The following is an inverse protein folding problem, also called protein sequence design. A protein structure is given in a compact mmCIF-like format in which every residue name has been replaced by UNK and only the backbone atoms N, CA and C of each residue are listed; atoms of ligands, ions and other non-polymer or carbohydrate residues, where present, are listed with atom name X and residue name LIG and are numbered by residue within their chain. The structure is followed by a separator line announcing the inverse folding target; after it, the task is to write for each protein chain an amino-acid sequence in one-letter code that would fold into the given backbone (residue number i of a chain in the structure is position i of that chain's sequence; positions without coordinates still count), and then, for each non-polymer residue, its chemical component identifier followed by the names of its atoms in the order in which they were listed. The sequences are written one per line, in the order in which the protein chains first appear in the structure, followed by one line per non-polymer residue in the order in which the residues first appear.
data_IF_128481563274
#
_entry.id   IF_128481563274
#
_cell.length_a   1.000
_cell.length_b   1.000
_cell.length_c   1.000
_cell.angle_alpha   90.00
_cell.angle_beta   90.00
_cell.angle_gamma   90.00
#
_symmetry.space_group_name_H-M   'P 1'
#
loop_
_entity.id
_entity.type
_entity.pdbx_description
1 polymer ?
#
# COMPACT_ATOMS: atom_id res chain seq x y z
N UNK A 1 -6.09 -48.84 36.96
CA UNK A 1 -5.16 -49.28 38.13
C UNK A 1 -4.64 -48.02 38.44
N UNK A 2 -5.00 -47.28 39.52
CA UNK A 2 -4.45 -46.68 40.53
C UNK A 2 -3.14 -45.74 40.33
N UNK A 3 -3.98 -44.58 40.86
CA UNK A 3 -3.16 -43.26 41.51
C UNK A 3 -2.59 -43.66 43.27
N UNK A 4 -2.08 -42.81 43.57
CA UNK A 4 -2.02 -41.34 43.88
C UNK A 4 -1.11 -40.67 44.45
N UNK A 5 -0.48 -39.30 44.45
CA UNK A 5 -0.48 -38.25 46.25
C UNK A 5 0.94 -38.70 46.34
N UNK A 6 1.51 -37.15 46.68
CA UNK A 6 1.80 -36.34 47.73
C UNK A 6 1.97 -34.77 47.69
N UNK A 7 0.95 -34.14 48.43
CA UNK A 7 1.10 -32.59 48.89
C UNK A 7 2.30 -32.45 49.73
N UNK A 8 2.97 -31.64 49.76
CA UNK A 8 3.10 -30.98 51.16
C UNK A 8 3.40 -29.10 51.03
N UNK A 9 2.26 -28.70 51.86
CA UNK A 9 2.77 -27.27 52.13
C UNK A 9 3.91 -27.16 53.58
N UNK A 10 4.51 -26.05 53.08
CA UNK A 10 4.50 -25.22 54.58
C UNK A 10 5.37 -23.83 54.61
N UNK A 11 4.16 -23.11 54.98
CA UNK A 11 4.31 -21.80 56.00
C UNK A 11 5.37 -20.65 55.47
N UNK A 12 5.14 -19.01 55.38
CA UNK A 12 5.66 -17.89 55.57
C UNK A 12 6.40 -17.66 57.12
N UNK A 13 6.48 -16.50 57.70
CA UNK A 13 6.65 -15.17 57.31
C UNK A 13 7.83 -14.52 57.38
N UNK A 14 7.82 -13.38 56.65
CA UNK A 14 8.30 -11.51 57.03
C UNK A 14 9.45 -11.42 58.62
N UNK A 15 10.11 -10.51 58.19
CA UNK A 15 9.80 -9.38 57.91
C UNK A 15 10.48 -8.06 57.12
N UNK A 16 9.93 -6.47 57.47
CA UNK A 16 10.43 -5.49 57.05
C UNK A 16 11.59 -5.38 57.34
N UNK A 17 12.04 -4.49 56.39
CA UNK A 17 12.83 -3.18 56.68
C UNK A 17 13.37 -2.74 55.23
N UNK A 18 12.42 -1.51 55.46
CA UNK A 18 12.68 -0.04 54.82
C UNK A 18 13.53 0.38 53.81
N UNK A 19 14.39 0.49 53.19
CA UNK A 19 15.29 1.72 52.67
C UNK A 19 14.75 2.30 51.21
N UNK A 20 14.94 3.27 51.62
CA UNK A 20 14.61 4.39 50.06
C UNK A 20 14.73 4.04 48.61
N UNK A 21 13.91 4.07 47.97
CA UNK A 21 13.79 4.09 46.32
C UNK A 21 14.55 5.18 46.16
N UNK A 22 15.94 5.38 45.35
CA UNK A 22 16.24 6.20 44.48
C UNK A 22 15.45 6.53 43.40
N UNK A 23 15.00 7.89 43.65
CA UNK A 23 13.87 8.97 42.96
C UNK A 23 14.37 8.63 41.52
N UNK A 24 14.21 7.82 40.67
CA UNK A 24 14.33 7.67 39.17
C UNK A 24 14.80 9.40 38.18
N UNK A 25 15.64 9.51 37.80
CA UNK A 25 15.82 10.19 36.82
C UNK A 25 14.68 10.44 35.97
N UNK A 26 13.95 11.55 35.66
CA UNK A 26 13.07 11.58 34.83
C UNK A 26 14.32 11.75 33.42
N UNK A 27 14.39 10.66 32.54
CA UNK A 27 14.66 11.18 31.31
C UNK A 27 14.13 12.16 30.77
N UNK A 28 15.36 12.91 29.86
CA UNK A 28 14.47 14.57 29.35
C UNK A 28 14.17 13.92 28.42
N UNK A 29 12.58 14.45 28.33
CA UNK A 29 11.56 14.45 27.15
C UNK A 29 12.33 15.26 26.27
N UNK A 30 12.52 14.85 25.02
CA UNK A 30 12.77 15.98 24.00
C UNK A 30 11.85 17.34 23.78
N UNK A 31 12.35 18.01 23.48
CA UNK A 31 11.72 19.12 23.23
C UNK A 31 9.92 18.71 22.38
N UNK A 32 9.38 18.81 23.67
CA UNK A 32 7.70 18.43 23.10
C UNK A 32 7.04 18.97 21.75
N UNK A 33 7.47 17.69 21.19
CA UNK A 33 6.51 18.44 19.83
C UNK A 33 4.52 18.19 20.34
N UNK A 34 3.87 18.97 19.83
CA UNK A 34 2.62 18.96 20.14
C UNK A 34 2.27 18.06 19.80
N UNK A 35 1.01 16.83 20.21
CA UNK A 35 0.82 15.98 19.32
C UNK A 35 -0.18 16.40 18.41
N UNK A 36 0.29 15.47 17.14
CA UNK A 36 -0.78 16.03 15.55
C UNK A 36 -2.13 15.53 15.77
N UNK A 37 -2.89 15.89 14.87
CA UNK A 37 -4.29 15.75 15.15
C UNK A 37 -4.51 15.03 13.19
N UNK A 38 -4.69 13.71 13.25
CA UNK A 38 -4.51 12.82 11.91
C UNK A 38 -5.92 12.33 11.62
N UNK A 39 -6.23 12.52 10.31
CA UNK A 39 -7.24 11.71 9.99
C UNK A 39 -6.84 10.90 9.08
N UNK A 40 -7.50 9.52 9.43
CA UNK A 40 -8.06 8.22 8.34
C UNK A 40 -9.26 8.48 7.79
N UNK A 41 -8.68 8.43 6.39
CA UNK A 41 -10.05 8.13 5.42
C UNK A 41 -9.88 6.58 5.05
N UNK A 42 -10.58 6.13 4.92
CA UNK A 42 -11.37 4.52 4.02
C UNK A 42 -11.61 4.80 3.37
N UNK A 43 -11.51 4.18 2.00
CA UNK A 43 -12.22 4.05 0.61
C UNK A 43 -13.33 3.56 1.27
N UNK A 44 -14.39 3.87 0.38
CA UNK A 44 -16.03 3.05 0.18
C UNK A 44 -15.58 1.93 -0.14
N UNK A 45 -16.43 1.28 0.03
CA UNK A 45 -16.53 -0.13 -0.20
C UNK A 45 -16.74 -0.58 -1.54
N UNK A 46 -17.80 -0.29 -2.52
CA UNK A 46 -17.45 -0.50 -3.64
C UNK A 46 -15.92 -0.80 -4.46
N UNK A 47 -14.66 0.05 -3.87
CA UNK A 47 -13.85 0.22 -4.18
C UNK A 47 -12.80 -1.24 -3.79
N UNK A 48 -13.05 -1.80 -2.54
CA UNK A 48 -12.55 -3.01 -1.91
C UNK A 48 -13.37 -4.18 -1.96
N UNK A 49 -13.75 -5.18 -2.94
CA UNK A 49 -13.95 -5.96 -3.31
C UNK A 49 -13.59 -7.05 -2.49
N UNK A 50 -14.11 -7.66 -1.82
CA UNK A 50 -13.44 -8.81 -1.03
C UNK A 50 -12.61 -8.75 0.00
N UNK A 51 -12.18 -6.78 0.45
CA UNK A 51 -10.53 -6.47 1.07
C UNK A 51 -11.30 -5.64 2.20
N UNK A 52 -12.31 -5.11 2.04
CA UNK A 52 -13.21 -4.38 2.89
C UNK A 52 -12.24 -4.41 4.46
N UNK A 53 -12.41 -5.50 4.90
CA UNK A 53 -11.65 -5.51 6.53
C UNK A 53 -10.48 -5.75 6.44
N UNK A 54 -9.54 -6.24 5.65
CA UNK A 54 -8.68 -5.99 5.39
C UNK A 54 -7.47 -4.73 4.80
N UNK A 55 -8.29 -3.86 4.42
CA UNK A 55 -8.20 -2.35 4.47
C UNK A 55 -8.20 -1.68 5.79
N UNK A 56 -9.68 -1.80 6.63
CA UNK A 56 -10.08 -1.60 7.85
C UNK A 56 -8.92 -1.91 8.70
N UNK A 57 -8.07 -3.20 8.57
CA UNK A 57 -7.06 -3.49 9.58
C UNK A 57 -6.02 -2.89 9.37
N UNK A 58 -5.28 -2.67 8.22
CA UNK A 58 -4.08 -1.92 7.94
C UNK A 58 -5.02 -0.49 8.56
N UNK A 59 -5.35 0.24 7.97
CA UNK A 59 -5.75 1.60 8.63
C UNK A 59 -5.62 2.06 9.84
N UNK A 60 -6.61 0.65 10.37
CA UNK A 60 -6.81 0.87 12.19
C UNK A 60 -5.05 0.33 12.58
N UNK A 61 -4.27 -0.83 11.96
CA UNK A 61 -2.82 -0.53 12.71
C UNK A 61 -1.97 0.67 12.75
N UNK A 62 -2.06 1.55 11.94
CA UNK A 62 -1.28 2.86 11.34
C UNK A 62 -2.36 4.00 12.62
N UNK A 63 -3.30 3.42 12.80
CA UNK A 63 -3.68 4.59 13.77
C UNK A 63 -3.42 4.42 14.91
N UNK A 64 -3.41 2.93 15.60
CA UNK A 64 -2.75 2.30 17.02
C UNK A 64 -1.48 2.82 17.26
N UNK A 65 -0.73 2.91 15.80
CA UNK A 65 1.13 3.26 16.46
C UNK A 65 1.18 4.83 16.51
N UNK A 66 -0.24 5.48 15.81
CA UNK A 66 0.21 7.28 16.25
C UNK A 66 -0.82 7.33 17.28
N UNK A 67 -1.96 7.17 17.84
CA UNK A 67 -2.13 7.06 19.17
C UNK A 67 -0.95 6.81 20.36
N UNK A 68 -0.58 5.57 20.08
CA UNK A 68 0.52 4.96 21.06
C UNK A 68 1.82 6.11 21.19
N UNK A 69 1.70 7.07 19.91
CA UNK A 69 2.80 8.12 19.95
C UNK A 69 2.04 9.26 20.78
N UNK A 70 0.85 9.16 21.61
CA UNK A 70 0.01 10.40 21.94
C UNK A 70 -0.64 11.47 20.79
N UNK A 71 -1.21 10.80 19.73
CA UNK A 71 -1.50 12.33 18.94
C UNK A 71 -2.87 11.98 19.07
N UNK A 72 -3.55 12.59 18.50
CA UNK A 72 -5.49 12.42 18.13
C UNK A 72 -5.55 11.92 17.12
N UNK A 73 -6.72 10.97 16.81
CA UNK A 73 -7.11 10.10 16.00
C UNK A 73 -8.07 10.57 15.71
N UNK A 74 -8.76 10.66 14.32
CA UNK A 74 -9.60 10.85 13.56
C UNK A 74 -10.33 9.42 12.45
N UNK A 75 -10.84 8.86 12.48
CA UNK A 75 -11.31 7.58 11.51
C UNK A 75 -12.98 7.99 10.77
N UNK A 76 -12.45 8.61 9.63
CA UNK A 76 -13.54 8.86 8.60
C UNK A 76 -14.10 7.79 7.49
N UNK A 77 -15.10 7.58 6.69
CA UNK A 77 -15.10 6.61 5.33
C UNK A 77 -15.29 7.92 4.37
N UNK A 78 -14.76 7.17 3.41
CA UNK A 78 -15.22 8.30 2.11
C UNK A 78 -16.69 8.63 1.89
N UNK A 79 -17.92 7.75 2.46
CA UNK A 79 -18.86 8.45 2.30
C UNK A 79 -19.17 9.42 3.46
N UNK A 80 -18.62 9.87 4.64
CA UNK A 80 -18.86 10.72 5.93
C UNK A 80 -17.76 11.72 4.70
N UNK A 81 -16.93 12.16 4.26
CA UNK A 81 -16.15 12.76 3.20
C UNK A 81 -17.06 13.57 2.29
N UNK A 82 -17.88 13.06 1.79
CA UNK A 82 -18.62 13.15 0.62
C UNK A 82 -19.79 13.72 1.46
N UNK A 83 -20.67 13.92 2.80
CA UNK A 83 -21.51 14.71 3.07
C UNK A 83 -21.04 16.05 3.93
N UNK A 84 -19.19 16.27 4.15
CA UNK A 84 -18.56 17.17 4.76
C UNK A 84 -18.35 17.93 3.10
N UNK A 85 -18.46 19.99 2.98
CA UNK A 85 -18.57 20.02 1.91
C UNK A 85 -16.70 20.65 2.62
N UNK A 86 -16.09 20.34 3.77
CA UNK A 86 -14.56 20.83 4.25
C UNK A 86 -14.18 19.35 5.13
N UNK A 87 -13.00 19.27 5.32
CA UNK A 87 -12.82 18.35 6.22
C UNK A 87 -12.26 19.43 7.51
N UNK A 88 -12.09 18.30 8.53
CA UNK A 88 -11.70 19.34 10.05
C UNK A 88 -10.25 19.68 9.84
N UNK A 89 -9.55 20.33 10.13
CA UNK A 89 -7.99 20.92 10.14
C UNK A 89 -7.57 19.78 10.58
N UNK A 90 -6.50 19.01 9.70
CA UNK A 90 -5.60 18.18 10.37
C UNK A 90 -4.37 18.19 10.21
N UNK A 91 -3.07 17.48 10.82
CA UNK A 91 -1.68 17.95 10.68
C UNK A 91 -1.56 17.02 9.59
N UNK A 92 -2.34 15.50 9.63
CA UNK A 92 -1.79 14.60 8.58
C UNK A 92 -3.07 13.66 8.39
N UNK A 93 -3.05 13.85 6.79
CA UNK A 93 -4.46 12.85 6.56
C UNK A 93 -3.72 11.62 5.50
N UNK A 94 -3.91 10.04 6.54
CA UNK A 94 -3.64 8.83 5.69
C UNK A 94 -5.24 8.61 4.60
N UNK A 95 -4.62 8.63 3.44
CA UNK A 95 -5.73 8.93 2.91
C UNK A 95 -6.01 7.15 1.53
N UNK A 96 -6.85 6.91 1.63
CA UNK A 96 -7.32 5.69 0.61
C UNK A 96 -8.73 5.90 0.28
N UNK A 97 -9.46 7.17 0.41
CA UNK A 97 -10.46 7.59 -0.78
C UNK A 97 -9.88 7.48 -2.06
N UNK A 98 -11.16 6.87 -3.30
CA UNK A 98 -10.82 6.98 -4.52
C UNK A 98 -11.54 7.40 -5.63
N UNK A 99 -12.75 7.93 -4.63
CA UNK A 99 -13.81 8.94 -5.46
C UNK A 99 -13.34 10.16 -5.71
N UNK A 100 -13.06 10.72 -7.22
CA UNK A 100 -12.83 12.07 -7.87
C UNK A 100 -13.55 12.97 -6.95
N UNK A 101 -14.73 13.47 -6.38
CA UNK A 101 -15.12 14.03 -5.65
C UNK A 101 -15.10 13.82 -4.39
N UNK A 102 -14.56 12.88 -3.58
CA UNK A 102 -14.13 12.67 -2.38
C UNK A 102 -12.44 13.20 -2.24
N UNK A 103 -11.79 12.77 -3.25
CA UNK A 103 -10.27 13.47 -3.64
C UNK A 103 -10.34 14.90 -3.59
N UNK A 104 -11.18 15.59 -4.29
CA UNK A 104 -11.30 17.00 -4.30
C UNK A 104 -11.82 17.62 -3.53
N UNK A 105 -12.10 17.01 -2.48
CA UNK A 105 -12.43 17.63 -0.88
C UNK A 105 -11.22 17.41 -0.05
N UNK A 106 -10.89 16.56 -0.15
CA UNK A 106 -9.12 16.35 0.18
C UNK A 106 -8.30 16.99 -0.07
N UNK A 107 -8.04 17.25 -1.86
CA UNK A 107 -7.10 18.03 -1.94
C UNK A 107 -6.85 19.95 -1.48
N UNK A 108 -8.35 19.78 -0.91
CA UNK A 108 -8.29 21.39 -0.30
C UNK A 108 -8.00 21.70 1.36
N UNK A 109 -7.54 20.51 1.47
CA UNK A 109 -7.01 20.38 2.85
C UNK A 109 -5.70 21.02 3.23
N UNK A 110 -5.36 21.80 4.10
CA UNK A 110 -3.68 22.21 4.20
C UNK A 110 -2.71 21.12 4.90
N UNK A 111 -3.15 20.14 5.50
CA UNK A 111 -2.59 18.81 5.93
C UNK A 111 -1.94 18.10 5.15
N UNK A 112 -0.63 17.93 5.37
CA UNK A 112 0.21 16.38 4.39
C UNK A 112 -0.61 15.08 4.24
N UNK A 113 -0.92 15.07 2.90
CA UNK A 113 -1.76 13.96 2.81
C UNK A 113 -0.74 12.54 2.08
N UNK A 114 -1.35 11.33 2.64
CA UNK A 114 -0.40 10.52 2.48
C UNK A 114 -1.58 9.32 2.01
N UNK A 115 -1.82 8.64 1.04
CA UNK A 115 -0.98 9.17 -0.43
C UNK A 115 -1.71 10.17 -1.01
N UNK A 116 -1.19 10.93 -1.51
CA UNK A 116 -1.64 12.07 -2.54
C UNK A 116 -2.43 11.60 -3.32
N UNK A 117 -3.54 12.47 -3.28
CA UNK A 117 -4.68 12.34 -3.93
C UNK A 117 -4.63 12.44 -5.53
N UNK A 118 -3.80 13.13 -6.23
CA UNK A 118 -3.22 12.76 -7.85
C UNK A 118 -2.40 11.57 -8.02
N UNK A 119 -2.12 11.36 -7.12
CA UNK A 119 -0.96 10.00 -7.17
C UNK A 119 -2.05 8.43 -7.09
N UNK A 120 -3.13 9.03 -6.44
CA UNK A 120 -3.85 8.04 -6.12
C UNK A 120 -5.01 7.78 -7.54
N UNK A 121 -5.53 9.31 -8.07
CA UNK A 121 -5.73 8.84 -9.67
C UNK A 121 -4.51 7.87 -10.80
N UNK A 122 -3.89 8.25 -10.27
CA UNK A 122 -2.47 7.70 -11.27
C UNK A 122 -2.25 6.20 -11.23
N UNK A 123 -2.77 5.71 -9.99
CA UNK A 123 -2.73 4.19 -9.92
C UNK A 123 -4.07 3.91 -10.46
N UNK A 124 -5.21 4.96 -10.37
CA UNK A 124 -6.46 4.19 -11.13
C UNK A 124 -6.25 4.73 -12.28
N UNK A 125 -5.48 4.90 -13.31
CA UNK A 125 -5.57 5.03 -14.27
C UNK A 125 -4.20 4.29 -15.34
N UNK A 126 -4.25 3.52 -15.44
CA UNK A 126 -3.35 2.54 -16.03
C UNK A 126 -2.62 2.69 -17.11
N UNK A 127 -3.35 3.54 -18.20
CA UNK A 127 -2.48 4.24 -19.34
C UNK A 127 -1.64 5.31 -18.83
N UNK A 128 -2.22 5.88 -17.83
CA UNK A 128 -1.40 7.65 -17.05
C UNK A 128 0.11 6.37 -16.26
N UNK A 129 -0.26 5.67 -15.43
CA UNK A 129 0.56 5.04 -14.70
C UNK A 129 1.63 4.40 -15.63
N UNK A 130 0.97 3.66 -16.48
CA UNK A 130 2.17 2.91 -17.67
C UNK A 130 3.03 4.01 -18.16
N UNK A 131 2.74 5.44 -18.69
CA UNK A 131 3.01 6.36 -19.43
C UNK A 131 4.15 6.86 -18.37
N UNK A 132 4.19 7.37 -17.07
CA UNK A 132 4.80 8.13 -16.36
C UNK A 132 5.86 6.45 -16.01
N UNK A 133 5.41 5.42 -15.90
CA UNK A 133 6.40 4.46 -15.74
C UNK A 133 7.53 3.89 -16.76
N UNK A 134 7.36 4.22 -18.02
CA UNK A 134 7.73 4.47 -19.30
C UNK A 134 9.32 6.08 -19.35
N UNK A 135 8.59 6.95 -18.68
CA UNK A 135 8.94 8.05 -18.93
C UNK A 135 10.17 7.93 -17.42
N UNK A 136 10.39 6.95 -16.41
CA UNK A 136 11.50 6.57 -15.66
C UNK A 136 12.00 5.30 -15.79
N UNK A 137 11.93 4.73 -17.00
CA UNK A 137 12.59 3.69 -17.44
C UNK A 137 12.40 2.26 -16.62
N UNK A 138 11.06 2.53 -15.81
CA UNK A 138 10.31 1.22 -15.72
C UNK A 138 10.68 -0.01 -15.83
N UNK A 139 11.37 -0.98 -15.68
CA UNK A 139 11.12 -2.27 -16.65
C UNK A 139 9.50 -2.85 -16.56
N UNK A 140 9.02 -2.78 -17.90
CA UNK A 140 7.74 -2.67 -17.92
C UNK A 140 7.65 -4.14 -19.14
N UNK A 141 6.58 -5.30 -19.14
CA UNK A 141 6.48 -6.12 -20.00
C UNK A 141 6.23 -5.42 -21.29
N UNK A 142 6.84 -5.51 -22.77
CA UNK A 142 6.37 -4.87 -24.12
C UNK A 142 4.75 -5.49 -24.05
N UNK A 143 4.38 -4.56 -25.12
CA UNK A 143 3.00 -4.95 -25.56
C UNK A 143 2.20 -6.00 -26.65
N UNK A 144 3.49 -6.78 -26.95
CA UNK A 144 3.16 -7.95 -28.09
C UNK A 144 4.67 -8.89 -27.68
N UNK A 145 3.86 -9.73 -27.58
CA UNK A 145 4.72 -11.49 -27.28
C UNK A 145 4.03 -12.55 -27.66
N UNK A 146 5.17 -13.61 -27.60
CA UNK A 146 4.95 -14.89 -28.21
C UNK A 146 3.93 -15.95 -27.03
N UNK A 147 3.96 -15.09 -26.27
CA UNK A 147 3.21 -16.23 -24.85
C UNK A 147 1.75 -15.84 -24.50
N UNK A 148 1.40 -15.28 -25.14
CA UNK A 148 0.30 -14.86 -24.98
C UNK A 148 0.06 -13.07 -24.23
N UNK A 149 -1.10 -12.59 -24.23
CA UNK A 149 -1.72 -11.22 -24.54
C UNK A 149 -2.35 -11.14 -23.23
N UNK A 150 -2.15 -10.16 -22.06
CA UNK A 150 -3.37 -9.98 -20.96
C UNK A 150 -4.08 -8.71 -21.63
N UNK A 151 -5.22 -8.53 -21.58
CA UNK A 151 -5.85 -7.02 -21.23
C UNK A 151 -6.31 -6.93 -20.86
N UNK A 152 -6.15 -5.60 -20.08
CA UNK A 152 -6.97 -5.07 -18.39
C UNK A 152 -7.56 -3.64 -19.29
N UNK A 153 -8.51 -3.55 -18.21
CA UNK A 153 -9.26 -2.60 -18.47
C UNK A 153 -8.47 -0.93 -17.55
N UNK A 154 -8.24 0.25 -18.62
CA UNK A 154 -7.56 1.00 -18.41
C UNK A 154 -8.07 2.03 -17.66
N UNK A 155 -8.95 2.18 -17.12
CA UNK A 155 -9.37 3.59 -16.31
C UNK A 155 -10.27 2.59 -15.04
N UNK A 156 -10.12 3.28 -13.83
CA UNK A 156 -10.65 2.19 -12.59
C UNK A 156 -10.08 1.45 -12.35
N UNK A 157 -10.51 1.10 -11.11
CA UNK A 157 -10.58 -0.27 -10.33
C UNK A 157 -10.83 -1.53 -11.15
N UNK A 158 -10.35 -2.85 -11.32
CA UNK A 158 -10.79 -4.13 -11.67
C UNK A 158 -12.03 -4.00 -10.79
N UNK A 159 -13.67 -3.77 -11.23
CA UNK A 159 -14.52 -4.75 -10.63
C UNK A 159 -14.99 -6.18 -10.46
N UNK A 160 -14.83 -6.85 -11.68
CA UNK A 160 -14.66 -8.11 -11.96
C UNK A 160 -13.81 -8.75 -12.72
N UNK A 161 -13.86 -10.38 -12.74
CA UNK A 161 -12.55 -10.79 -13.37
C UNK A 161 -12.49 -10.34 -14.69
N UNK A 162 -13.37 -10.36 -15.60
CA UNK A 162 -13.34 -9.64 -16.70
C UNK A 162 -12.91 -8.84 -17.41
N UNK A 163 -12.22 -7.87 -16.51
CA UNK A 163 -11.51 -6.54 -15.86
C UNK A 163 -10.10 -7.00 -16.63
N UNK A 164 -9.89 -7.94 -16.20
CA UNK A 164 -8.20 -8.62 -16.74
C UNK A 164 -8.65 -10.17 -17.37
N UNK A 165 -8.13 -9.98 -18.96
CA UNK A 165 -8.42 -11.38 -19.75
C UNK A 165 -7.03 -11.58 -20.45
N UNK A 166 -7.07 -12.82 -20.36
CA UNK A 166 -5.77 -13.37 -21.49
C UNK A 166 -6.11 -14.04 -22.09
N UNK A 167 -5.11 -14.05 -23.74
CA UNK A 167 -5.53 -14.30 -24.72
C UNK A 167 -4.42 -15.08 -25.11
N UNK A 168 -4.50 -16.00 -25.60
CA UNK A 168 -3.10 -16.77 -26.78
C UNK A 168 -2.84 -16.37 -27.64
N UNK A 169 -4.20 -15.79 -28.66
CA UNK A 169 -3.83 -15.44 -30.08
C UNK A 169 -4.57 -13.98 -30.32
N UNK A 170 -4.35 -13.18 -31.17
CA UNK A 170 -4.92 -12.35 -31.74
C UNK A 170 -6.46 -12.67 -31.86
N UNK A 171 -6.53 -13.35 -32.65
CA UNK A 171 -8.48 -13.48 -32.62
C UNK A 171 -9.19 -13.32 -31.08
N UNK A 172 -8.36 -13.94 -30.08
CA UNK A 172 -8.80 -13.73 -28.68
C UNK A 172 -9.13 -12.72 -28.21
N UNK A 173 -8.03 -11.82 -28.46
CA UNK A 173 -7.84 -10.60 -28.47
C UNK A 173 -8.78 -9.49 -28.67
N UNK A 174 -9.15 -9.97 -30.34
CA UNK A 174 -9.86 -9.21 -30.90
C UNK A 174 -11.39 -9.04 -30.47
N UNK A 175 -11.57 -10.78 -30.13
CA UNK A 175 -12.89 -10.74 -29.07
C UNK A 175 -13.10 -10.64 -27.67
N UNK A 176 -11.91 -10.63 -27.50
CA UNK A 176 -11.76 -9.60 -26.12
C UNK A 176 -11.87 -8.27 -25.87
N UNK A 177 -11.34 -7.80 -26.70
CA UNK A 177 -11.94 -5.93 -27.16
C UNK A 177 -13.09 -5.98 -27.52
N UNK A 178 -13.56 -6.57 -28.18
CA UNK A 178 -15.00 -6.64 -28.57
C UNK A 178 -16.34 -6.59 -27.05
N UNK A 179 -15.71 -7.70 -26.25
CA UNK A 179 -16.43 -7.46 -24.73
C UNK A 179 -16.00 -6.45 -23.97
N UNK A 180 -14.92 -5.87 -23.91
CA UNK A 180 -14.99 -4.95 -23.22
C UNK A 180 -15.61 -3.54 -23.76
N UNK A 181 -15.92 -3.57 -25.19
CA UNK A 181 -16.65 -2.56 -26.04
C UNK A 181 -18.38 -2.84 -25.39
N UNK A 182 -18.70 -3.73 -25.43
CA UNK A 182 -20.17 -4.35 -24.87
C UNK A 182 -20.59 -3.60 -23.96
N UNK A 183 -19.04 -3.95 -22.99
CA UNK A 183 -19.28 -3.22 -21.58
C UNK A 183 -19.16 -1.68 -20.94
N UNK A 184 -19.32 -1.51 -22.67
CA UNK A 184 -18.44 0.39 -22.85
C UNK A 184 -17.62 0.92 -22.12
N UNK A 185 -15.89 -0.40 -22.19
CA UNK A 185 -14.96 0.35 -21.38
C UNK A 185 -14.29 0.41 -22.77
N UNK A 186 -13.93 1.59 -23.30
CA UNK A 186 -12.90 1.97 -24.26
C UNK A 186 -11.41 2.26 -24.16
N UNK A 187 -10.90 2.31 -22.56
CA UNK A 187 -9.58 2.21 -22.49
C UNK A 187 -8.91 1.37 -22.00
N UNK A 188 -8.45 0.27 -22.41
CA UNK A 188 -7.95 -1.48 -22.61
C UNK A 188 -6.37 -1.09 -23.02
N UNK A 189 -5.46 -1.73 -21.74
CA UNK A 189 -4.09 -1.61 -21.82
C UNK A 189 -3.94 -3.28 -21.98
N UNK A 190 -2.42 -2.98 -22.87
CA UNK A 190 -2.42 -4.03 -23.63
C UNK A 190 -0.85 -4.42 -23.30
N UNK A 191 -0.61 -5.59 -22.14
CA UNK A 191 0.62 -6.61 -21.97
C UNK A 191 0.66 -7.43 -22.45
N UNK A 192 2.00 -7.86 -23.11
CA UNK A 192 2.40 -9.46 -23.51
C UNK A 192 2.63 -10.24 -22.20
N UNK A 193 2.35 -11.37 -22.13
CA UNK A 193 2.73 -12.34 -20.84
C UNK A 193 4.33 -12.53 -21.07
N UNK A 194 4.21 -12.34 -19.68
CA UNK A 194 6.05 -12.82 -19.86
C UNK A 194 6.42 -14.03 -18.72
N UNK A 195 7.16 -14.96 -19.30
CA UNK A 195 7.10 -16.07 -18.76
C UNK A 195 8.00 -15.80 -17.31
N UNK A 196 7.76 -16.01 -15.96
CA UNK A 196 8.80 -16.14 -15.12
C UNK A 196 7.56 -16.18 -13.63
N UNK A 197 8.87 -15.76 -12.59
CA UNK A 197 8.21 -15.90 -10.89
C UNK A 197 6.99 -14.72 -11.05
N UNK A 198 6.12 -14.95 -10.53
CA UNK A 198 4.88 -13.63 -9.96
C UNK A 198 5.19 -13.38 -8.47
N UNK A 199 5.72 -12.04 -7.95
CA UNK A 199 6.09 -11.59 -6.89
C UNK A 199 5.43 -10.41 -6.79
N UNK A 200 4.45 -10.54 -5.71
CA UNK A 200 3.93 -9.42 -5.03
C UNK A 200 4.94 -8.71 -4.25
N UNK A 201 4.86 -7.45 -3.78
CA UNK A 201 5.50 -6.66 -3.24
C UNK A 201 4.45 -5.66 -2.76
N UNK A 202 4.96 -5.48 -1.24
CA UNK A 202 4.28 -4.08 -0.50
C UNK A 202 5.73 -3.72 -0.20
N UNK A 203 5.75 -2.30 -0.43
CA UNK A 203 6.68 -0.93 0.35
C UNK A 203 5.97 0.08 0.97
N UNK A 204 7.24 0.79 1.70
CA UNK A 204 6.45 2.32 2.10
C UNK A 204 7.80 3.20 1.86
N UNK A 205 7.61 4.03 0.52
CA UNK A 205 8.63 4.63 0.48
C UNK A 205 9.11 5.47 1.36
N UNK A 206 10.74 6.07 0.97
CA UNK A 206 11.23 7.31 2.31
C UNK A 206 12.07 5.94 3.48
N UNK A 207 11.17 4.75 3.69
CA UNK A 207 11.51 3.59 4.59
C UNK A 207 12.30 2.70 4.10
N UNK A 208 13.24 1.70 5.46
CA UNK A 208 13.65 0.42 4.80
C UNK A 208 12.84 -0.65 4.40
N UNK A 209 11.43 -0.30 4.94
CA UNK A 209 9.84 -1.16 4.71
C UNK A 209 9.87 -1.82 2.82
N UNK A 210 10.54 -3.16 2.93
CA UNK A 210 9.72 -3.74 1.67
C UNK A 210 9.30 -5.20 2.07
N UNK A 211 8.46 -5.22 1.29
CA UNK A 211 8.28 -7.09 1.68
C UNK A 211 7.74 -8.06 0.78
N UNK A 212 8.01 -8.89 0.13
CA UNK A 212 7.38 -9.36 -1.32
C UNK A 212 7.23 -11.17 -0.50
N UNK A 213 6.25 -11.69 -1.77
CA UNK A 213 6.36 -12.73 -1.43
C UNK A 213 5.84 -13.57 -2.83
N UNK A 214 5.81 -14.77 -3.21
CA UNK A 214 5.05 -15.55 -3.92
C UNK A 214 3.95 -15.82 -3.98
N UNK A 215 2.81 -15.43 -4.39
CA UNK A 215 0.76 -15.81 -4.11
C UNK A 215 1.33 -17.37 -4.03
N UNK A 216 1.79 -18.22 -5.12
CA UNK A 216 1.67 -19.20 -5.72
C UNK A 216 1.72 -20.25 -4.81
N UNK A 217 2.57 -19.71 -3.94
CA UNK A 217 3.43 -20.97 -2.84
C UNK A 217 2.18 -20.74 -1.84
N UNK A 218 1.60 -20.22 -1.65
CA UNK A 218 0.30 -19.84 -0.39
C UNK A 218 -1.35 -20.54 -0.81
N UNK A 219 -1.33 -20.45 -2.16
CA UNK A 219 -2.70 -20.73 -2.87
C UNK A 219 -3.44 -19.30 -2.62
N UNK A 220 -3.15 -18.55 -2.35
CA UNK A 220 -3.61 -16.91 -1.81
C UNK A 220 -4.01 -16.33 -3.57
N UNK A 221 -5.04 -16.72 -4.25
CA UNK A 221 -5.30 -16.06 -5.39
C UNK A 221 -6.64 -15.31 -5.16
N UNK A 222 -6.67 -13.96 -5.82
CA UNK A 222 -7.72 -13.07 -5.71
C UNK A 222 -8.63 -13.21 -7.08
N UNK A 223 -7.97 -13.52 -8.46
CA UNK A 223 -9.32 -13.45 -9.68
C UNK A 223 -8.70 -15.06 -9.88
N UNK A 224 -7.67 -16.17 -9.70
CA UNK A 224 -7.27 -17.08 -10.73
C UNK A 224 -6.22 -16.88 -11.29
N UNK A 225 -6.02 -15.64 -11.73
CA UNK A 225 -4.98 -15.11 -12.89
C UNK A 225 -3.45 -15.52 -12.57
N UNK A 226 -3.27 -15.65 -11.39
CA UNK A 226 -1.92 -16.22 -11.02
C UNK A 226 -1.66 -17.50 -11.29
N UNK A 227 -2.27 -18.42 -11.76
CA UNK A 227 -2.41 -19.57 -12.48
C UNK A 227 -1.28 -19.77 -13.28
N UNK A 228 -1.17 -18.37 -14.36
CA UNK A 228 -1.28 -18.55 -15.44
C UNK A 228 0.60 -18.43 -15.60
N UNK A 229 1.13 -18.08 -14.07
CA UNK A 229 2.98 -18.45 -14.25
C UNK A 229 3.09 -19.22 -13.83
N UNK A 230 2.58 -19.82 -13.12
CA UNK A 230 2.84 -21.53 -12.79
C UNK A 230 3.12 -21.61 -11.64
N UNK A 231 3.36 -22.33 -11.02
CA UNK A 231 4.52 -22.63 -9.55
C UNK A 231 6.06 -21.66 -9.53
N UNK A 232 6.06 -20.96 -8.32
CA UNK A 232 7.04 -20.56 -8.73
C UNK A 232 8.33 -21.11 -8.78
N UNK A 233 9.25 -20.82 -9.15
CA UNK A 233 10.46 -21.76 -9.56
C UNK A 233 11.64 -20.73 -8.54
N UNK A 234 11.53 -19.61 -7.54
CA UNK A 234 11.38 -18.67 -6.74
C UNK A 234 13.50 -18.64 -7.20
N UNK A 235 13.38 -18.02 -8.62
CA UNK A 235 14.66 -17.54 -9.26
C UNK A 235 15.20 -16.21 -8.33
N UNK A 236 16.81 -16.55 -8.37
CA UNK A 236 17.50 -15.39 -7.62
C UNK A 236 17.03 -13.62 -8.24
N UNK A 237 16.55 -13.19 -7.37
CA UNK A 237 16.22 -11.62 -8.15
C UNK A 237 17.20 -10.50 -6.50
N UNK A 238 17.39 -9.16 -7.26
CA UNK A 238 17.43 -8.39 -6.28
C UNK A 238 16.61 -7.37 -5.58
N UNK A 239 16.09 -7.72 -4.57
CA UNK A 239 15.31 -7.32 -3.77
C UNK A 239 15.23 -5.58 -3.55
N UNK A 240 16.32 -5.25 -2.93
CA UNK A 240 16.89 -3.76 -3.02
C UNK A 240 17.06 -2.79 -4.37
N UNK A 241 16.98 -3.79 -5.65
CA UNK A 241 17.18 -3.20 -6.96
C UNK A 241 15.62 -2.90 -7.11
N UNK A 242 14.68 -4.09 -6.89
CA UNK A 242 12.80 -3.68 -6.85
C UNK A 242 12.79 -2.80 -6.07
N UNK A 243 12.86 -2.89 -4.54
CA UNK A 243 12.82 -1.58 -4.28
C UNK A 243 12.85 -0.33 -4.33
N UNK A 244 13.86 -0.18 -4.72
CA UNK A 244 14.99 1.21 -5.21
C UNK A 244 13.96 2.28 -6.78
N UNK A 245 13.40 0.61 -7.68
CA UNK A 245 13.03 1.31 -8.77
C UNK A 245 11.45 1.72 -8.26
N UNK A 246 10.60 0.67 -7.56
CA UNK A 246 9.31 1.31 -7.15
C UNK A 246 9.19 2.23 -6.38
N UNK A 247 10.38 2.91 -4.87
CA UNK A 247 10.72 3.88 -4.29
C UNK A 247 10.51 4.89 -5.59
N UNK A 248 10.80 4.94 -6.47
CA UNK A 248 11.46 6.05 -7.18
C UNK A 248 9.87 6.80 -7.87
N UNK A 249 9.59 5.50 -8.59
CA UNK A 249 7.95 5.49 -9.15
C UNK A 249 6.75 6.17 -8.28
N UNK A 250 6.87 5.51 -6.45
CA UNK A 250 6.19 5.62 -5.52
C UNK A 250 6.21 7.51 -5.22
N UNK A 251 7.27 7.66 -5.58
CA UNK A 251 8.30 9.19 -4.74
C UNK A 251 7.61 10.14 -5.91
N UNK A 252 7.67 9.79 -7.29
CA UNK A 252 7.28 11.00 -8.16
C UNK A 252 6.08 10.92 -8.38
N UNK A 253 5.03 9.94 -8.23
CA UNK A 253 3.36 10.27 -8.18
C UNK A 253 2.93 10.50 -6.91
N UNK A 254 3.87 10.80 -5.94
CA UNK A 254 2.86 10.71 -4.45
C UNK A 254 2.55 9.39 -3.53
N UNK A 255 2.64 8.42 -3.93
CA UNK A 255 2.32 6.90 -4.27
C UNK A 255 3.03 6.29 -3.02
N UNK A 256 3.27 6.99 -1.28
CA UNK A 256 4.09 6.60 -0.66
C UNK A 256 3.94 5.09 0.34
N UNK A 257 2.66 4.95 0.41
CA UNK A 257 2.27 3.65 0.67
C UNK A 257 1.57 2.94 -0.10
N UNK A 258 2.55 1.58 -0.82
CA UNK A 258 2.14 1.23 -2.08
C UNK A 258 1.97 -0.17 -1.96
N UNK A 259 2.14 -0.98 -3.53
CA UNK A 259 1.71 -2.70 -3.54
C UNK A 259 2.16 -2.40 -5.34
N UNK A 260 2.03 -3.87 -5.71
CA UNK A 260 2.37 -3.96 -6.90
C UNK A 260 2.58 -5.50 -7.06
N UNK A 261 2.87 -5.76 -8.34
CA UNK A 261 2.89 -7.38 -9.29
C UNK A 261 3.81 -6.93 -9.92
N UNK A 262 5.30 -7.74 -9.95
CA UNK A 262 6.54 -8.17 -10.77
C UNK A 262 6.30 -9.64 -11.41
N UNK A 263 7.09 -9.46 -12.38
CA UNK A 263 7.06 -10.82 -12.62
C UNK A 263 9.01 -11.09 -12.64
N UNK A 264 9.77 -12.09 -11.82
CA UNK A 264 11.04 -12.51 -12.25
C UNK A 264 11.27 -13.15 -12.94
N UNK A 265 12.27 -13.07 -13.63
CA UNK A 265 12.65 -13.98 -15.13
C UNK A 265 14.04 -14.67 -14.47
N UNK A 266 14.02 -16.01 -14.99
CA UNK A 266 15.17 -16.89 -14.92
C UNK A 266 16.31 -16.03 -15.18
N UNK A 267 16.67 -15.02 -15.60
CA UNK A 267 17.75 -14.26 -15.37
C UNK A 267 18.21 -13.25 -14.17
N UNK A 268 17.30 -13.03 -13.39
CA UNK A 268 17.26 -12.51 -12.24
C UNK A 268 16.51 -11.19 -12.69
N UNK A 269 16.69 -10.56 -14.20
CA UNK A 269 15.64 -9.47 -14.22
C UNK A 269 14.23 -9.18 -13.97
N UNK A 270 13.71 -8.46 -13.72
CA UNK A 270 12.42 -7.99 -13.53
C UNK A 270 11.61 -7.18 -14.57
N UNK A 271 10.77 -7.48 -14.51
CA UNK A 271 9.39 -6.42 -14.57
C UNK A 271 8.41 -6.08 -14.02
N UNK A 272 7.59 -5.01 -13.85
CA UNK A 272 6.51 -4.27 -13.09
C UNK A 272 5.28 -4.76 -13.74
N UNK A 273 4.51 -5.31 -13.47
CA UNK A 273 2.86 -5.53 -14.46
C UNK A 273 1.81 -4.92 -13.49
N UNK A 274 2.06 -4.46 -12.47
CA UNK A 274 1.37 -3.76 -11.64
C UNK A 274 1.26 -2.95 -10.61
N UNK A 275 0.99 -1.84 -10.29
CA UNK A 275 1.40 -0.88 -9.24
C UNK A 275 0.17 0.04 -8.28
N UNK A 276 0.24 -0.08 -7.13
CA UNK A 276 -1.54 0.28 -6.68
C UNK A 276 -1.08 0.70 -5.39
N UNK A 277 -2.00 1.96 -4.82
CA UNK A 277 -2.08 2.77 -3.91
C UNK A 277 -2.64 1.70 -2.56
N UNK A 278 -2.32 1.88 -1.55
CA UNK A 278 -2.70 1.12 -0.59
C UNK A 278 -3.13 -0.28 -0.39
N UNK A 279 -2.16 -1.07 -0.38
CA UNK A 279 -2.52 -2.14 -0.81
C UNK A 279 -2.82 -2.76 0.62
N UNK A 280 -3.81 -4.13 1.02
CA UNK A 280 -3.92 -4.77 2.28
C UNK A 280 -2.77 -4.84 3.49
N UNK A 281 -1.56 -5.23 3.10
CA UNK A 281 -0.11 -5.72 3.76
C UNK A 281 -0.78 -7.02 4.30
N UNK A 282 -1.43 -7.99 4.16
CA UNK A 282 -1.92 -8.96 5.04
C UNK A 282 -1.07 -9.77 5.97
N UNK A 283 0.02 -10.16 4.61
CA UNK A 283 1.32 -10.99 5.56
C UNK A 283 2.08 -10.46 6.26
N UNK A 284 2.07 -8.86 6.36
CA UNK A 284 3.41 -7.98 6.87
C UNK A 284 2.25 -6.85 7.98
N UNK A 285 1.45 -6.83 8.16
CA UNK A 285 0.55 -5.80 8.73
C UNK A 285 0.92 -4.91 9.65
N UNK A 286 1.51 -5.47 10.86
CA UNK A 286 2.26 -4.73 11.82
C UNK A 286 3.81 -3.69 11.65
N UNK A 287 4.41 -4.79 10.83
CA UNK A 287 5.74 -4.25 10.11
C UNK A 287 5.39 -2.81 9.41
N UNK A 288 4.62 -2.78 8.30
CA UNK A 288 4.14 -1.88 7.44
C UNK A 288 3.45 -0.92 8.06
N UNK A 289 2.70 -1.11 9.21
CA UNK A 289 1.94 0.11 10.42
C UNK A 289 2.69 0.94 10.63
N UNK A 290 3.97 0.17 11.67
CA UNK A 290 4.86 0.88 11.90
C UNK A 290 5.69 1.49 10.77
N UNK A 291 6.27 1.25 9.85
CA UNK A 291 6.37 2.19 8.67
C UNK A 291 5.97 3.34 8.22
N UNK A 292 4.66 2.84 7.84
CA UNK A 292 3.70 4.16 7.68
C UNK A 292 3.26 5.23 8.38
N UNK A 293 3.45 4.80 9.86
CA UNK A 293 3.34 5.81 10.58
C UNK A 293 5.03 6.81 10.67
N UNK A 294 5.97 6.08 10.62
CA UNK A 294 7.16 7.57 10.39
C UNK A 294 6.81 8.17 9.47
N UNK A 295 5.76 8.03 8.20
CA UNK A 295 5.53 9.13 7.56
C UNK A 295 4.64 10.05 7.97
N UNK A 296 4.63 10.14 9.02
CA UNK A 296 4.13 11.65 9.86
C UNK A 296 4.99 12.80 10.17
N UNK A 297 6.16 12.79 9.55
CA UNK A 297 7.04 13.51 10.04
C UNK A 297 8.22 13.19 8.67
N UNK A 298 8.90 14.52 8.81
CA UNK A 298 8.54 16.03 8.77
C UNK A 298 7.27 16.31 8.32
N UNK A 299 6.57 16.84 9.13
CA UNK A 299 5.41 17.90 8.41
C UNK A 299 5.61 19.08 7.75
N UNK A 300 6.70 19.28 7.01
CA UNK A 300 7.28 20.23 6.02
C UNK A 300 7.05 19.44 4.85
N UNK A 301 6.28 20.29 3.55
CA UNK A 301 5.92 20.16 2.45
C UNK A 301 7.65 20.11 2.12
N UNK A 302 7.77 19.91 0.63
CA UNK A 302 8.95 19.85 -0.07
C UNK A 302 8.96 21.00 -0.88
N UNK A 303 7.47 22.13 -0.78
CA UNK A 303 8.02 22.83 -0.82
C UNK A 303 7.90 24.48 0.03
N UNK A 304 8.04 24.21 0.77
CA UNK A 304 8.45 25.02 1.82
C UNK A 304 10.08 25.46 1.84
N UNK A 305 10.80 24.74 1.32
CA UNK A 305 12.31 25.18 1.60
C UNK A 305 13.29 25.96 0.07
N UNK A 306 12.15 26.75 -0.87
CA UNK A 306 13.12 27.41 -1.80
C UNK A 306 12.21 28.76 -1.72
N UNK A 307 12.63 29.52 -0.77
CA UNK A 307 12.27 30.85 -0.96
C UNK A 307 14.14 31.51 -0.97
N UNK A 308 14.88 31.48 -2.28
CA UNK A 308 15.97 32.40 -1.87
C UNK A 308 15.57 33.61 -1.41
N UNK A 309 16.34 33.90 -0.23
CA UNK A 309 16.60 35.35 -0.07
C UNK A 309 16.86 36.47 -0.83
N UNK A 310 16.23 37.09 -0.95
CA UNK A 310 16.14 38.45 -1.97
C UNK A 310 17.22 39.10 -0.95
N UNK A 311 18.54 39.32 -1.62
CA UNK A 311 19.43 40.73 -0.71
C UNK A 311 19.22 41.53 -1.94
N UNK A 312 18.46 42.61 -1.83
CA UNK A 312 18.52 43.95 -2.69
C UNK A 312 20.16 44.67 -2.42
#
# INVERSE_FOLDING_TARGET
MCNPHKRQNVTSPLPLTGKGCPKGRKGAVGRGERPLFVLFLFRARRFSPNSVENDRLILEGVAREMEAKGNEVRMMTEEEVLTLKTLPEADVIFCMARSNEALEIIERSKARIINEPEGIRICANRQALTDIMRRLEIPLPPENGDNGIWLKRGIGTAEVAEDTIFCNSEEEVENAMQKFADRGITEVCRQAHVVGDLVKFYGVANTDFFYHFYPTDSGRSKFGSEEHNGKAHHYPFSAEEMKKTVDRLATTIGVIVYGGDAIVKADGSFVIIDFNDWPTFSPCREEAARAIQKQSWPLTRPSDTLSPGGEG
#
